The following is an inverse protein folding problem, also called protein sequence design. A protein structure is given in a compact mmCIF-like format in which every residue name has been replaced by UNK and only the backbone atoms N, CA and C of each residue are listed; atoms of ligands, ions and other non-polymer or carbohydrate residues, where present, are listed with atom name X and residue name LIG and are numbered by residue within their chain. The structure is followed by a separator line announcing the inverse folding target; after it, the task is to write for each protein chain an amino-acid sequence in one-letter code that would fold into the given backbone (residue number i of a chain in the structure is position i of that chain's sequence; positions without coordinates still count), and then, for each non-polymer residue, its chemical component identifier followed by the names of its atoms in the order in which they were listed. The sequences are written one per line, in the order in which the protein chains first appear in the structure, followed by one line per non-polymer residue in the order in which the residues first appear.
data_IF_481086803156
#
_entry.id   IF_481086803156
#
_cell.length_a   1.000
_cell.length_b   1.000
_cell.length_c   1.000
_cell.angle_alpha   90.00
_cell.angle_beta   90.00
_cell.angle_gamma   90.00
#
_symmetry.space_group_name_H-M   'P 1'
#
loop_
_entity.id
_entity.type
_entity.pdbx_description
1 polymer ?
#
# COMPACT_ATOMS: atom_id res chain seq x y z
N UNK A 1 5.54 -2.24 -15.93
CA UNK A 1 6.46 -3.17 -14.93
C UNK A 1 5.49 -4.45 -14.08
N UNK A 2 5.87 -4.83 -13.95
CA UNK A 2 5.57 -6.52 -12.98
C UNK A 2 6.18 -6.40 -11.72
N UNK A 3 6.29 -6.20 -10.37
CA UNK A 3 6.73 -6.81 -9.54
C UNK A 3 6.75 -7.66 -8.30
N UNK A 4 7.48 -8.43 -8.25
CA UNK A 4 7.05 -9.63 -7.42
C UNK A 4 7.87 -8.76 -6.11
N UNK A 5 7.20 -9.73 -4.46
CA UNK A 5 7.60 -9.27 -3.10
C UNK A 5 9.03 -9.30 -2.98
N UNK A 6 9.93 -9.91 -3.76
CA UNK A 6 11.87 -10.08 -3.53
C UNK A 6 12.03 -8.72 -4.08
N UNK A 7 10.93 -8.15 -5.51
CA UNK A 7 12.09 -6.66 -6.20
C UNK A 7 11.14 -5.47 -5.17
N UNK A 8 10.39 -5.92 -5.00
CA UNK A 8 9.48 -5.08 -3.64
C UNK A 8 10.40 -4.55 -2.73
N UNK A 9 10.55 -5.23 -2.42
CA UNK A 9 11.92 -5.21 -0.47
C UNK A 9 12.85 -4.68 -0.99
N UNK A 10 13.54 -5.10 -2.00
CA UNK A 10 14.83 -4.22 -2.44
C UNK A 10 14.71 -2.85 -3.19
N UNK A 11 13.23 -1.92 -3.16
CA UNK A 11 13.07 -0.52 -3.44
C UNK A 11 12.79 -0.27 -2.50
N UNK A 12 11.95 -0.98 -1.22
CA UNK A 12 11.88 -0.43 -0.14
C UNK A 12 12.87 -0.84 0.91
N UNK A 13 14.11 -1.51 0.50
CA UNK A 13 15.01 -2.05 1.64
C UNK A 13 14.61 -2.35 2.53
N UNK A 14 13.40 -3.32 2.25
CA UNK A 14 12.73 -3.91 3.54
C UNK A 14 13.07 -5.79 2.96
N UNK A 15 13.71 -6.66 4.36
CA UNK A 15 13.93 -7.90 4.31
C UNK A 15 11.91 -8.55 3.39
N UNK A 16 12.48 -9.64 2.79
CA UNK A 16 11.28 -10.09 2.13
C UNK A 16 10.40 -10.17 2.92
N UNK A 17 10.22 -10.71 4.12
CA UNK A 17 9.42 -11.47 5.40
C UNK A 17 9.27 -10.03 5.78
N UNK A 18 9.03 -8.70 5.70
CA UNK A 18 8.52 -7.24 6.07
C UNK A 18 7.59 -7.03 5.10
N UNK A 19 7.47 -7.60 3.67
CA UNK A 19 6.94 -7.00 2.47
C UNK A 19 6.03 -7.56 2.57
N UNK A 20 4.35 -6.63 3.10
CA UNK A 20 2.99 -7.46 3.02
C UNK A 20 2.61 -7.44 1.27
N UNK A 21 3.19 -7.00 0.29
CA UNK A 21 2.41 -7.05 -1.11
C UNK A 21 2.91 -8.30 -1.50
N UNK A 22 2.04 -9.16 -2.11
CA UNK A 22 2.93 -10.09 -2.62
C UNK A 22 3.00 -9.79 -4.33
N UNK A 23 2.28 -8.38 -5.08
CA UNK A 23 2.78 -8.31 -6.21
C UNK A 23 2.28 -6.68 -6.48
N UNK A 24 3.08 -6.34 -6.96
CA UNK A 24 2.89 -4.61 -7.65
C UNK A 24 2.65 -4.62 -9.45
N UNK A 25 2.04 -3.50 -10.17
CA UNK A 25 1.74 -3.19 -11.54
C UNK A 25 1.93 -2.04 -11.77
N UNK A 26 3.25 -1.77 -12.26
CA UNK A 26 3.37 -0.06 -12.37
C UNK A 26 3.02 0.65 -14.10
N UNK A 27 2.69 1.18 -14.24
CA UNK A 27 2.71 1.00 -15.59
C UNK A 27 3.42 2.77 -15.61
N UNK A 28 4.86 3.19 -16.53
CA UNK A 28 4.96 4.40 -17.23
C UNK A 28 4.34 5.32 -18.02
N UNK A 29 3.21 4.42 -18.43
CA UNK A 29 2.57 5.60 -18.89
C UNK A 29 1.38 6.14 -18.64
N UNK A 30 1.49 5.92 -17.01
CA UNK A 30 0.11 6.32 -15.90
C UNK A 30 1.40 6.39 -14.71
N UNK A 31 2.34 7.13 -14.37
CA UNK A 31 3.61 6.96 -13.54
C UNK A 31 2.90 7.55 -12.15
N UNK A 32 1.52 7.87 -11.84
CA UNK A 32 1.29 8.60 -10.93
C UNK A 32 0.56 7.15 -10.37
N UNK A 33 0.26 6.20 -11.00
CA UNK A 33 -0.57 5.23 -10.57
C UNK A 33 0.03 3.85 -10.16
N UNK A 34 -0.16 3.07 -9.08
CA UNK A 34 -0.04 1.62 -8.96
C UNK A 34 -0.70 0.73 -8.37
N UNK A 35 -0.86 -0.46 -8.85
CA UNK A 35 -1.21 -1.56 -8.47
C UNK A 35 -1.02 -2.49 -7.66
N UNK A 36 -1.68 -2.74 -6.48
CA UNK A 36 -0.74 -4.04 -5.47
C UNK A 36 -2.33 -4.77 -5.24
N UNK A 37 -1.23 -5.79 -5.14
CA UNK A 37 -2.05 -7.24 -5.24
C UNK A 37 -1.63 -7.48 -3.93
N UNK A 38 -2.04 -8.58 -2.81
CA UNK A 38 -2.08 -9.24 -1.84
C UNK A 38 -3.41 -10.39 -1.89
N UNK A 39 -2.80 -12.25 -1.43
CA UNK A 39 -3.52 -12.93 -1.09
C UNK A 39 -3.65 -12.80 0.32
N UNK A 40 -4.71 -12.61 0.50
CA UNK A 40 -5.34 -13.03 1.87
C UNK A 40 -5.05 -14.41 2.62
N UNK A 41 -3.63 -14.79 2.73
CA UNK A 41 -3.67 -16.45 2.76
C UNK A 41 -4.23 -17.09 4.20
N UNK A 42 -4.84 -18.04 4.53
CA UNK A 42 -5.78 -18.32 6.12
C UNK A 42 -4.83 -18.44 6.82
N UNK A 43 -3.60 -18.41 6.74
CA UNK A 43 -1.96 -18.61 7.55
C UNK A 43 -1.50 -17.14 8.12
N UNK A 44 -2.25 -15.88 7.23
CA UNK A 44 -1.65 -14.44 7.07
C UNK A 44 -1.39 -14.09 8.52
N UNK A 45 -0.29 -13.42 9.34
CA UNK A 45 0.22 -13.33 11.17
C UNK A 45 -1.03 -12.23 11.00
N UNK A 46 -1.76 -11.69 10.54
CA UNK A 46 -2.43 -10.39 10.27
C UNK A 46 -4.02 -10.81 10.79
N UNK A 47 -4.30 -12.07 10.67
CA UNK A 47 -5.62 -13.10 10.83
C UNK A 47 -5.20 -13.32 12.19
N UNK A 48 -4.03 -14.32 12.16
CA UNK A 48 -3.83 -15.49 13.49
C UNK A 48 -3.56 -14.28 14.73
N UNK A 49 -2.77 -13.30 14.49
CA UNK A 49 -2.57 -12.40 15.33
C UNK A 49 -3.51 -11.22 16.14
N UNK A 50 -5.07 -11.34 15.61
CA UNK A 50 -6.06 -10.26 15.73
C UNK A 50 -6.83 -10.62 17.03
N UNK A 51 -8.08 -11.68 16.94
CA UNK A 51 -9.10 -11.90 17.66
C UNK A 51 -9.12 -13.03 17.33
N UNK A 52 -9.36 -14.07 18.50
CA UNK A 52 -9.19 -15.48 18.81
C UNK A 52 -10.74 -15.80 17.66
N UNK A 53 -10.98 -16.61 16.66
CA UNK A 53 -12.34 -16.66 16.21
C UNK A 53 -12.90 -15.51 15.07
N UNK A 54 -12.01 -14.59 15.03
CA UNK A 54 -12.55 -13.65 14.08
C UNK A 54 -11.47 -13.86 12.71
N UNK A 55 -12.85 -14.12 11.83
CA UNK A 55 -11.96 -14.36 10.37
C UNK A 55 -12.08 -12.88 9.55
N UNK A 56 -12.31 -12.35 9.80
CA UNK A 56 -12.19 -10.49 9.13
C UNK A 56 -10.88 -10.13 8.96
N UNK A 57 -10.61 -9.33 8.28
CA UNK A 57 -9.36 -9.13 7.81
C UNK A 57 -8.91 -7.80 8.61
N UNK A 58 -7.77 -7.08 9.36
CA UNK A 58 -8.03 -5.97 10.18
C UNK A 58 -7.81 -4.64 9.38
N UNK A 59 -8.05 -3.91 9.94
CA UNK A 59 -8.03 -2.24 9.11
C UNK A 59 -6.48 -1.83 9.09
N UNK A 60 -5.93 -2.34 10.22
CA UNK A 60 -4.41 -2.12 10.53
C UNK A 60 -3.88 -2.62 9.47
N UNK A 61 -4.16 -3.73 9.10
CA UNK A 61 -3.33 -4.75 8.38
C UNK A 61 -3.37 -4.05 6.91
N UNK A 62 -4.62 -3.21 6.57
CA UNK A 62 -4.74 -2.96 5.33
C UNK A 62 -4.22 -1.75 5.37
N UNK A 63 -4.00 -1.41 6.53
CA UNK A 63 -3.32 0.38 6.58
C UNK A 63 -1.78 0.05 6.13
N UNK A 64 -1.31 -0.72 6.64
CA UNK A 64 0.12 -1.81 6.31
C UNK A 64 0.51 -1.61 4.91
N UNK A 65 -0.55 -2.35 4.44
CA UNK A 65 -0.50 -2.61 2.84
C UNK A 65 -0.26 -0.90 2.05
N UNK A 66 -1.49 -0.06 2.29
CA UNK A 66 -1.75 1.05 2.04
C UNK A 66 0.13 2.11 2.21
N UNK A 67 0.20 2.07 3.00
CA UNK A 67 1.64 2.55 3.63
C UNK A 67 2.45 1.82 2.79
N UNK A 68 2.95 0.46 2.73
CA UNK A 68 3.91 0.14 1.64
C UNK A 68 3.48 0.29 0.13
N UNK A 69 2.79 0.50 -0.21
CA UNK A 69 2.24 0.68 -1.74
C UNK A 69 2.19 1.97 -1.94
N UNK A 70 2.47 3.33 -0.82
CA UNK A 70 2.79 4.64 -1.28
C UNK A 70 3.86 4.56 -1.53
N UNK A 71 4.99 3.69 -0.46
CA UNK A 71 6.20 4.43 -0.33
C UNK A 71 6.85 3.66 -1.24
N UNK A 72 6.12 2.56 -2.00
CA UNK A 72 6.41 2.05 -3.32
C UNK A 72 6.82 2.95 -4.80
N UNK A 73 5.58 3.45 -4.36
CA UNK A 73 4.51 4.41 -5.74
C UNK A 73 5.89 5.42 -5.80
N UNK A 74 6.22 6.10 -4.66
CA UNK A 74 7.62 7.24 -4.39
C UNK A 74 8.49 6.86 -4.81
N UNK A 75 8.87 5.79 -4.33
CA UNK A 75 10.15 5.08 -4.94
C UNK A 75 10.52 4.83 -6.36
N UNK A 76 9.74 4.50 -7.10
CA UNK A 76 9.43 4.73 -8.27
C UNK A 76 9.63 5.83 -9.42
N UNK A 77 8.71 7.02 -8.35
CA UNK A 77 8.42 8.21 -8.86
C UNK A 77 10.16 8.98 -8.63
N UNK A 78 10.39 8.65 -7.76
CA UNK A 78 11.94 9.14 -7.46
C UNK A 78 12.67 8.91 -6.75
N UNK A 79 13.51 8.08 -7.35
CA UNK A 79 14.17 7.00 -7.68
C UNK A 79 16.18 7.50 -6.00
N UNK A 80 16.05 8.81 -6.64
CA UNK A 80 17.31 9.38 -5.83
C UNK A 80 16.24 10.16 -4.36
N UNK A 81 14.86 9.77 -3.69
CA UNK A 81 14.36 10.32 -2.61
C UNK A 81 14.97 8.74 -1.46
N UNK A 82 15.61 9.62 -0.54
CA UNK A 82 16.30 8.38 0.30
C UNK A 82 15.62 8.05 1.58
N UNK A 83 14.67 8.92 1.54
CA UNK A 83 13.40 9.01 3.17
C UNK A 83 12.14 9.14 2.01
N UNK A 84 11.41 8.55 3.16
CA UNK A 84 10.05 7.94 2.28
C UNK A 84 8.97 8.74 3.56
N UNK A 85 7.63 9.11 2.62
CA UNK A 85 6.77 10.47 3.69
C UNK A 85 6.36 10.02 4.84
N UNK A 86 6.32 10.55 5.36
CA UNK A 86 5.76 10.71 6.51
C UNK A 86 4.43 11.25 6.69
N UNK A 87 3.67 10.27 7.14
CA UNK A 87 2.14 10.27 6.52
C UNK A 87 1.10 10.78 7.71
N UNK A 88 -0.28 11.54 7.11
CA UNK A 88 -1.58 11.52 7.72
C UNK A 88 -2.47 11.12 6.66
N UNK A 89 -3.07 10.36 7.67
CA UNK A 89 -4.69 9.46 6.93
C UNK A 89 -5.66 10.59 7.60
N UNK A 90 -6.24 10.94 6.50
CA UNK A 90 -7.33 12.08 6.72
C UNK A 90 -8.62 11.09 7.00
N UNK A 91 -9.20 10.47 5.80
CA UNK A 91 -10.28 10.01 5.94
C UNK A 91 -10.11 8.22 5.27
N UNK A 92 -10.82 7.22 6.11
CA UNK A 92 -10.56 5.99 6.10
C UNK A 92 -12.30 5.74 5.79
N UNK A 93 -12.47 4.92 4.81
CA UNK A 93 -14.06 4.41 4.80
C UNK A 93 -13.57 3.05 4.67
N UNK A 94 -14.13 2.06 5.44
CA UNK A 94 -14.78 0.67 4.97
C UNK A 94 -15.70 0.70 4.25
N UNK A 95 -15.97 -0.12 3.34
CA UNK A 95 -17.04 -0.51 2.63
C UNK A 95 -17.59 -1.96 2.55
N UNK A 96 -16.49 -2.84 2.73
CA UNK A 96 -17.01 -3.97 2.74
C UNK A 96 -15.71 -4.95 4.04
N UNK A 97 -16.19 -6.39 4.24
CA UNK A 97 -15.39 -7.18 4.61
C UNK A 97 -14.13 -7.75 3.75
N UNK A 98 -12.84 -8.58 4.12
CA UNK A 98 -12.20 -9.33 3.84
C UNK A 98 -11.52 -10.37 4.83
N UNK A 99 -11.69 -11.48 4.07
CA UNK A 99 -11.87 -12.95 4.02
C UNK A 99 -11.06 -13.74 3.95
N UNK A 100 -10.33 -14.66 4.63
CA UNK A 100 -9.70 -15.69 4.52
C UNK A 100 -9.57 -16.28 3.04
N UNK A 101 -8.35 -16.30 2.20
CA UNK A 101 -8.71 -16.67 0.89
C UNK A 101 -9.16 -15.49 -0.16
N UNK A 102 -9.19 -14.24 0.26
CA UNK A 102 -9.68 -13.11 -0.66
C UNK A 102 -8.41 -12.92 -0.94
N UNK A 103 -8.48 -12.13 -2.35
CA UNK A 103 -7.28 -11.59 -3.42
C UNK A 103 -7.82 -10.21 -3.22
N UNK A 104 -6.75 -9.25 -2.84
CA UNK A 104 -7.32 -7.76 -2.67
C UNK A 104 -6.53 -7.30 -4.01
N UNK A 105 -6.91 -6.14 -4.66
CA UNK A 105 -6.72 -5.37 -5.55
C UNK A 105 -6.68 -4.34 -5.16
N UNK A 106 -5.32 -3.45 -4.49
CA UNK A 106 -5.65 -1.67 -4.64
C UNK A 106 -5.18 -1.10 -5.60
N UNK A 107 -5.63 0.00 -5.79
CA UNK A 107 -5.01 0.80 -6.88
C UNK A 107 -4.55 2.31 -5.75
N UNK A 108 -3.49 2.68 -5.80
CA UNK A 108 -2.97 3.99 -5.59
C UNK A 108 -2.72 4.62 -6.31
N UNK A 109 -3.01 6.09 -6.32
CA UNK A 109 -3.09 7.15 -6.79
C UNK A 109 -2.62 8.35 -6.29
N UNK A 110 -1.13 9.08 -7.10
CA UNK A 110 -0.99 10.27 -7.16
C UNK A 110 -1.61 11.26 -7.47
N UNK A 111 -2.63 12.02 -6.52
CA UNK A 111 -3.21 12.45 -7.39
C UNK A 111 -2.59 14.55 -7.35
N UNK A 112 -1.85 14.68 -6.32
CA UNK A 112 -1.20 16.16 -6.27
C UNK A 112 -0.17 16.49 -5.39
N UNK A 113 0.84 17.16 -5.45
CA UNK A 113 1.60 17.98 -4.90
C UNK A 113 0.97 19.36 -4.66
N UNK A 114 1.60 19.85 -3.54
CA UNK A 114 1.12 21.03 -2.61
C UNK A 114 2.47 21.35 -2.01
N UNK A 115 2.64 22.15 -2.29
CA UNK A 115 4.60 22.47 -1.34
C UNK A 115 5.16 21.20 -1.53
N UNK A 116 4.87 21.11 -0.24
CA UNK A 116 6.27 19.56 0.58
C UNK A 116 5.22 18.31 1.02
N UNK A 117 4.06 18.78 0.49
CA UNK A 117 2.60 17.56 0.88
C UNK A 117 2.51 16.87 -0.66
N UNK A 118 2.28 15.48 -0.90
CA UNK A 118 1.73 14.53 -1.95
C UNK A 118 0.31 13.86 -1.26
N UNK A 119 -0.36 14.39 -2.39
CA UNK A 119 -1.87 13.72 -2.02
C UNK A 119 -1.89 12.07 -2.37
N UNK A 120 -2.19 11.04 -1.54
CA UNK A 120 -2.99 10.01 -2.42
C UNK A 120 -4.13 9.82 -2.84
N UNK A 121 -4.56 8.77 -3.25
CA UNK A 121 -6.07 8.41 -3.48
C UNK A 121 -5.84 7.03 -3.91
N UNK A 122 -6.62 6.44 -2.61
CA UNK A 122 -6.70 4.82 -2.96
C UNK A 122 -7.83 4.42 -2.68
N UNK A 123 -8.03 3.55 -3.36
CA UNK A 123 -9.15 2.65 -3.71
C UNK A 123 -8.64 0.60 -3.26
N UNK A 124 -9.89 0.21 -2.85
CA UNK A 124 -9.29 -1.44 -2.49
C UNK A 124 -10.57 -2.42 -2.75
N UNK A 125 -10.11 -3.29 -4.16
CA UNK A 125 -11.56 -3.98 -3.98
C UNK A 125 -11.08 -5.43 -3.90
N UNK A 126 -12.39 -6.56 -3.76
CA UNK A 126 -11.59 -7.90 -3.63
C UNK A 126 -12.17 -8.53 -4.74
N UNK A 127 -11.52 -9.74 -4.99
CA UNK A 127 -11.92 -10.61 -6.16
C UNK A 127 -12.47 -10.59 -7.42
N UNK A 128 -13.65 -10.28 -6.53
CA UNK A 128 -15.06 -10.08 -7.32
C UNK A 128 -15.03 -8.59 -7.93
N UNK A 129 -14.87 -7.78 -7.41
CA UNK A 129 -14.64 -6.20 -7.60
C UNK A 129 -15.16 -5.44 -7.17
N UNK A 130 -16.15 -5.73 -5.66
CA UNK A 130 -16.55 -5.07 -5.29
C UNK A 130 -15.72 -3.89 -4.30
N UNK A 131 -15.72 -2.84 -3.67
CA UNK A 131 -14.95 -1.86 -2.93
C UNK A 131 -14.95 -2.33 -1.71
N UNK A 132 -14.10 -2.50 -1.19
CA UNK A 132 -13.96 -2.55 0.48
C UNK A 132 -13.27 -1.74 1.34
N UNK A 133 -11.99 -0.98 0.73
CA UNK A 133 -12.19 0.17 1.41
C UNK A 133 -11.72 1.32 0.62
N UNK A 134 -11.73 2.34 0.61
CA UNK A 134 -11.08 3.84 0.10
C UNK A 134 -10.57 4.92 1.52
N UNK A 135 -9.65 5.54 0.81
CA UNK A 135 -8.81 6.53 1.55
C UNK A 135 -8.40 7.56 1.03
N UNK A 136 -7.75 8.68 1.50
CA UNK A 136 -6.94 9.88 1.02
C UNK A 136 -5.86 10.09 2.42
N UNK A 137 -5.05 9.92 1.71
CA UNK A 137 -3.33 10.13 2.50
C UNK A 137 -2.78 11.34 2.28
N UNK A 138 -2.23 11.71 3.07
CA UNK A 138 -1.21 13.35 2.54
C UNK A 138 0.23 12.68 3.05
N UNK A 139 0.69 12.68 2.33
CA UNK A 139 2.55 12.50 3.10
C UNK A 139 3.37 13.71 2.55
N UNK A 140 4.62 13.99 3.28
CA UNK A 140 5.46 14.99 3.20
C UNK A 140 6.81 14.31 2.71
N UNK A 141 7.35 14.24 1.16
CA UNK A 141 8.57 14.48 1.36
C UNK A 141 9.80 14.49 1.67
N UNK A 142 10.59 13.62 2.85
CA UNK A 142 11.51 14.18 3.39
C UNK A 142 13.04 14.49 2.43
N UNK A 143 13.60 15.14 2.29
CA UNK A 143 14.97 15.68 1.58
C UNK A 143 15.66 15.29 2.72
N UNK A 144 16.42 14.84 2.36
CA UNK A 144 18.02 14.77 3.33
C UNK A 144 18.84 15.93 3.68
N UNK A 145 18.56 16.66 4.69
CA UNK A 145 19.88 17.67 5.00
C UNK A 145 21.12 16.75 4.89
N UNK A 146 22.06 17.48 4.18
CA UNK A 146 23.61 16.89 4.56
C UNK A 146 24.26 17.12 5.62
N UNK A 147 24.62 15.72 6.43
CA UNK A 147 24.68 15.93 7.94
C UNK A 147 26.98 15.94 7.58
#
# INVERSE_FOLDING_TARGET
MNLNRKQIGKLLELSESYVVIDKAVYDPQYPNDLRVVKLLAKDDIDFISHISGYHIYPDYAIAKIVNQGIRLLVCLLYPDLKDIPVGMIEHIKLRGQLYPGDEMNALIKKWQDRSRIAKFEIGIENQRGFLVYESTVYGTPIERKPG
#
